data_IF_034800070320
#
_entry.id   IF_034800070320
#
_cell.length_a   1.000
_cell.length_b   1.000
_cell.length_c   1.000
_cell.angle_alpha   90.00
_cell.angle_beta   90.00
_cell.angle_gamma   90.00
#
_symmetry.space_group_name_H-M   'P 1'
#
loop_
_entity.id
_entity.type
_entity.pdbx_description
1 polymer ?
#
# COMPACT_ATOMS: atom_id res chain seq x y z
N UNK A 1 35.17 91.63 -10.00
CA UNK A 1 34.40 91.61 -8.30
C UNK A 1 33.50 90.42 -8.55
N UNK A 2 34.18 89.64 -7.31
CA UNK A 2 33.71 88.05 -7.15
C UNK A 2 32.86 87.32 -7.53
N UNK A 3 32.27 85.85 -7.97
CA UNK A 3 31.30 85.18 -7.64
C UNK A 3 31.90 84.50 -6.93
N UNK A 4 30.91 83.90 -5.59
CA UNK A 4 30.79 82.53 -5.60
C UNK A 4 30.24 81.52 -6.12
N UNK A 5 30.82 80.33 -6.45
CA UNK A 5 30.49 78.85 -6.62
C UNK A 5 29.65 78.00 -5.54
N UNK A 6 28.34 78.16 -5.58
CA UNK A 6 27.56 76.86 -4.98
C UNK A 6 27.95 75.60 -5.43
N UNK A 7 28.87 74.69 -4.45
CA UNK A 7 29.02 73.37 -4.71
C UNK A 7 27.33 72.77 -4.49
N UNK A 8 27.13 72.11 -4.75
CA UNK A 8 25.79 70.92 -4.61
C UNK A 8 26.24 69.89 -4.74
N UNK A 9 26.10 69.08 -3.53
CA UNK A 9 26.09 68.12 -3.74
C UNK A 9 25.27 66.54 -3.33
N UNK A 10 25.35 66.11 -4.61
CA UNK A 10 23.98 65.34 -4.83
C UNK A 10 24.18 63.75 -4.03
N UNK A 11 23.69 63.59 -2.80
CA UNK A 11 23.76 62.33 -2.06
C UNK A 11 22.84 61.44 -2.96
N UNK A 12 23.64 60.45 -3.48
CA UNK A 12 22.67 59.11 -3.89
C UNK A 12 22.44 58.11 -2.64
N UNK A 13 21.06 58.16 -2.70
CA UNK A 13 20.84 57.40 -1.59
C UNK A 13 20.84 55.73 -2.38
N UNK A 14 21.29 54.76 -2.70
CA UNK A 14 21.21 53.62 -3.35
C UNK A 14 19.82 53.36 -2.15
N UNK A 15 18.93 53.04 -2.72
CA UNK A 15 17.67 51.86 -2.27
C UNK A 15 17.99 50.77 -2.84
N UNK A 16 18.64 49.55 -2.01
CA UNK A 16 18.59 48.56 -1.81
C UNK A 16 17.09 48.02 -2.30
N UNK A 17 16.82 47.80 -3.51
CA UNK A 17 15.66 46.77 -3.72
C UNK A 17 15.63 45.04 -3.25
N UNK A 18 15.32 44.71 -1.90
CA UNK A 18 15.37 43.13 -1.96
C UNK A 18 14.28 42.67 -2.52
N UNK A 19 14.82 42.42 -3.56
CA UNK A 19 13.81 41.28 -4.63
C UNK A 19 13.49 39.85 -3.85
N UNK A 20 12.02 40.06 -3.67
CA UNK A 20 11.67 39.09 -2.79
C UNK A 20 12.17 37.61 -3.42
N UNK A 21 12.94 36.88 -1.98
CA UNK A 21 12.99 35.67 -2.72
C UNK A 21 11.91 34.81 -3.50
N UNK A 22 12.35 34.25 -4.39
CA UNK A 22 11.31 33.64 -5.30
C UNK A 22 11.11 32.15 -4.59
N UNK A 23 9.47 32.24 -3.59
CA UNK A 23 9.95 30.78 -3.43
C UNK A 23 9.53 29.56 -4.37
N UNK A 24 10.61 28.65 -4.33
CA UNK A 24 10.82 27.85 -4.98
C UNK A 24 9.56 26.82 -4.70
N UNK A 25 9.36 26.32 -5.90
CA UNK A 25 7.63 25.69 -6.67
C UNK A 25 8.34 24.41 -5.26
N UNK A 26 7.07 24.20 -4.61
CA UNK A 26 6.97 23.05 -3.46
C UNK A 26 7.36 21.85 -4.27
N UNK A 27 7.77 20.85 -3.64
CA UNK A 27 8.00 19.17 -4.94
C UNK A 27 6.37 18.70 -3.70
N UNK A 28 5.98 18.35 -4.87
CA UNK A 28 4.59 17.45 -4.89
C UNK A 28 5.13 15.97 -4.81
N UNK A 29 4.96 15.50 -3.49
CA UNK A 29 5.36 13.86 -3.06
C UNK A 29 3.66 12.89 -3.42
N UNK A 30 3.59 12.28 -3.82
CA UNK A 30 2.29 11.60 -4.66
C UNK A 30 2.76 9.90 -3.51
N UNK A 31 1.69 9.97 -3.20
CA UNK A 31 1.72 8.49 -2.27
C UNK A 31 0.52 8.00 -2.30
N UNK A 32 0.80 6.67 -2.99
CA UNK A 32 -0.22 5.80 -2.95
C UNK A 32 -0.53 4.51 -1.73
N UNK A 33 -2.01 4.26 -1.66
CA UNK A 33 -2.31 3.44 -0.82
C UNK A 33 -3.66 2.64 -0.84
N UNK A 34 -4.49 1.91 -0.12
CA UNK A 34 -5.72 1.31 -0.14
C UNK A 34 -6.27 1.16 1.11
N UNK A 35 -7.16 1.37 1.18
CA UNK A 35 -8.27 1.72 1.97
C UNK A 35 -8.47 0.37 2.53
N UNK A 36 -7.44 -0.39 2.85
CA UNK A 36 -7.29 -1.30 3.90
C UNK A 36 -6.93 -1.60 4.97
N UNK A 37 -7.40 -1.83 5.88
CA UNK A 37 -6.71 -1.63 7.28
C UNK A 37 -4.87 -2.69 7.64
N UNK A 38 -4.83 -3.31 6.41
CA UNK A 38 -3.57 -3.96 5.95
C UNK A 38 -2.65 -2.45 5.99
N UNK A 39 -2.95 -1.29 5.59
CA UNK A 39 -2.60 0.10 5.46
C UNK A 39 -2.39 0.77 6.09
N UNK A 40 -2.41 0.66 7.74
CA UNK A 40 -3.17 1.36 8.78
C UNK A 40 -1.87 2.63 9.00
N UNK A 41 -0.49 2.38 8.27
CA UNK A 41 0.28 3.56 8.47
C UNK A 41 -0.40 4.96 7.98
N UNK A 42 -0.61 4.59 6.45
CA UNK A 42 -1.05 5.40 5.38
C UNK A 42 -2.49 5.99 5.71
N UNK A 43 -3.58 5.21 6.27
CA UNK A 43 -4.74 5.33 6.75
C UNK A 43 -4.50 6.53 8.32
N UNK A 44 -4.03 6.21 9.22
CA UNK A 44 -3.37 7.23 10.07
C UNK A 44 -3.21 8.64 9.54
N UNK A 45 -2.31 8.63 9.01
CA UNK A 45 -1.17 9.84 8.53
C UNK A 45 -2.71 10.43 7.54
N UNK A 46 -3.17 9.77 6.68
CA UNK A 46 -4.32 10.71 5.80
C UNK A 46 -5.27 11.17 6.76
N UNK A 47 -5.91 10.20 7.85
CA UNK A 47 -6.49 11.07 8.61
C UNK A 47 -6.31 12.33 9.47
N UNK A 48 -5.01 12.34 9.48
CA UNK A 48 -4.31 13.20 10.47
C UNK A 48 -4.20 14.81 9.24
N UNK A 49 -3.79 14.19 7.92
CA UNK A 49 -3.70 15.52 7.32
C UNK A 49 -5.14 16.02 7.23
N UNK A 50 -6.08 15.00 7.05
CA UNK A 50 -7.48 15.88 6.78
C UNK A 50 -7.97 16.32 8.18
N UNK A 51 -7.48 16.32 9.34
CA UNK A 51 -7.94 17.10 10.48
C UNK A 51 -6.52 18.19 10.90
N UNK A 52 -5.85 18.43 9.80
CA UNK A 52 -4.60 19.14 9.87
C UNK A 52 -3.55 19.50 10.72
N UNK A 53 -3.52 17.90 11.17
CA UNK A 53 -2.32 17.54 12.03
C UNK A 53 -1.57 16.61 11.35
N UNK A 54 -1.27 17.34 10.22
CA UNK A 54 0.08 16.30 9.17
C UNK A 54 1.02 15.20 9.43
N UNK A 55 0.92 14.39 9.78
CA UNK A 55 1.89 13.61 10.44
C UNK A 55 2.96 13.41 9.96
N UNK A 56 3.15 13.16 7.88
CA UNK A 56 4.69 13.33 7.30
C UNK A 56 4.89 15.31 6.78
N UNK A 57 3.91 16.03 7.07
CA UNK A 57 3.85 16.89 6.22
C UNK A 57 4.75 17.62 7.71
N UNK A 58 4.41 17.56 8.95
CA UNK A 58 5.08 18.40 9.85
C UNK A 58 7.21 17.63 9.83
N UNK A 59 7.03 16.57 9.56
CA UNK A 59 8.72 16.26 9.19
C UNK A 59 9.11 16.26 8.10
N UNK A 60 8.80 16.77 6.56
CA UNK A 60 9.06 16.65 5.72
C UNK A 60 9.62 18.23 5.52
N UNK A 61 8.40 18.95 5.77
CA UNK A 61 8.72 20.63 6.42
C UNK A 61 8.01 21.00 4.95
N UNK A 62 8.09 22.53 4.71
CA UNK A 62 6.97 23.20 4.59
C UNK A 62 7.60 23.14 2.90
N UNK A 63 8.04 22.54 2.52
CA UNK A 63 8.79 22.78 1.02
C UNK A 63 8.28 21.42 0.38
N UNK A 64 7.50 20.87 0.76
CA UNK A 64 7.22 19.90 0.56
C UNK A 64 6.01 19.15 0.96
N UNK A 65 4.92 18.89 -0.36
CA UNK A 65 3.21 18.95 -0.42
C UNK A 65 2.77 17.52 -0.55
N UNK A 66 1.95 17.01 0.39
CA UNK A 66 1.86 15.58 0.65
C UNK A 66 0.43 15.28 -0.64
N UNK A 67 0.45 14.56 -1.17
CA UNK A 67 -0.97 14.10 -2.11
C UNK A 67 -1.37 12.53 -1.73
N UNK A 68 -2.40 12.08 -1.45
CA UNK A 68 -2.99 10.71 -1.12
C UNK A 68 -3.53 9.95 -2.03
N UNK A 69 -3.22 8.96 -2.78
CA UNK A 69 -3.85 8.46 -3.86
C UNK A 69 -4.18 7.21 -3.37
N UNK A 70 -5.66 7.04 -3.67
CA UNK A 70 -6.18 5.51 -3.10
C UNK A 70 -6.45 4.47 -4.28
N UNK A 71 -5.90 3.18 -4.02
CA UNK A 71 -5.53 2.36 -5.27
C UNK A 71 -7.01 0.95 -4.67
N UNK A 72 -7.47 0.43 -5.59
CA UNK A 72 -8.36 -0.69 -4.97
C UNK A 72 -6.88 -1.93 -4.78
N UNK A 73 -6.09 -2.16 -5.57
CA UNK A 73 -5.01 -3.27 -5.38
C UNK A 73 -3.97 -2.84 -5.60
N UNK A 74 -2.46 -3.70 -5.83
CA UNK A 74 -1.16 -3.59 -5.85
C UNK A 74 -0.95 -3.14 -7.56
N UNK A 75 -1.72 -4.13 -8.34
CA UNK A 75 -1.29 -3.98 -9.93
C UNK A 75 -1.23 -2.56 -10.47
N UNK A 76 -2.60 -1.81 -10.54
CA UNK A 76 -2.53 -0.75 -10.50
C UNK A 76 -1.51 0.75 -9.65
N UNK A 77 -1.45 0.28 -8.76
CA UNK A 77 -0.48 1.00 -7.60
C UNK A 77 1.18 1.06 -8.37
N UNK A 78 1.06 0.11 -8.41
CA UNK A 78 2.74 -0.31 -9.23
C UNK A 78 2.69 -0.03 -10.55
N UNK A 79 1.56 0.48 -11.18
CA UNK A 79 1.90 0.61 -12.83
C UNK A 79 2.02 2.56 -12.91
N UNK A 80 0.82 2.68 -11.58
CA UNK A 80 1.39 4.07 -11.07
C UNK A 80 2.78 5.05 -10.94
N UNK A 81 3.41 4.08 -9.95
CA UNK A 81 4.73 4.29 -10.63
C UNK A 81 5.69 3.97 -11.29
N UNK A 82 4.84 3.08 -12.30
CA UNK A 82 6.08 2.70 -13.49
C UNK A 82 5.70 4.28 -14.25
N UNK A 83 4.35 4.63 -14.44
CA UNK A 83 4.09 5.73 -15.00
C UNK A 83 4.66 7.48 -15.09
N UNK A 84 5.02 7.24 -13.52
CA UNK A 84 5.59 8.38 -12.67
C UNK A 84 3.97 9.31 -12.22
N UNK A 85 2.91 8.64 -12.24
CA UNK A 85 1.87 9.41 -11.77
C UNK A 85 2.22 9.44 -10.18
N UNK A 86 2.73 8.71 -9.79
CA UNK A 86 2.68 8.78 -7.99
C UNK A 86 4.10 8.11 -7.20
N UNK A 87 5.47 8.87 -6.36
CA UNK A 87 6.32 8.58 -6.24
C UNK A 87 6.62 7.40 -4.98
N UNK A 88 5.85 7.22 -4.46
CA UNK A 88 5.49 5.66 -3.06
C UNK A 88 4.31 5.34 -3.19
N UNK A 89 4.19 4.08 -2.68
CA UNK A 89 3.06 3.26 -2.65
C UNK A 89 2.95 2.11 -1.64
N UNK A 90 2.38 2.59 -0.73
CA UNK A 90 1.99 1.11 0.10
C UNK A 90 1.41 0.09 -0.36
N UNK A 91 2.11 -0.97 -0.99
CA UNK A 91 1.42 -1.84 -1.84
C UNK A 91 2.00 -3.31 -1.46
N UNK A 92 1.09 -4.54 -1.59
CA UNK A 92 1.80 -5.94 -1.43
C UNK A 92 2.65 -6.38 -2.07
N UNK A 93 3.75 -7.41 -1.40
CA UNK A 93 4.83 -7.56 -2.09
C UNK A 93 4.61 -8.44 -3.10
N UNK A 94 4.12 -9.04 -4.05
CA UNK A 94 3.56 -9.55 -5.06
C UNK A 94 3.54 -8.75 -6.34
N UNK A 95 2.91 -8.00 -6.10
CA UNK A 95 3.02 -6.79 -7.16
C UNK A 95 4.38 -5.76 -7.56
N UNK A 96 4.96 -5.76 -6.17
CA UNK A 96 6.55 -5.34 -6.19
C UNK A 96 7.52 -5.79 -7.16
N UNK A 97 7.26 -7.43 -6.79
CA UNK A 97 8.71 -8.20 -7.41
C UNK A 97 8.09 -8.43 -8.39
N UNK A 98 6.29 -8.55 -8.86
CA UNK A 98 6.88 -8.66 -10.28
C UNK A 98 6.77 -7.05 -11.36
N UNK A 99 6.26 -6.25 -11.03
CA UNK A 99 7.16 -4.46 -10.78
C UNK A 99 8.97 -4.94 -11.43
N UNK A 100 9.59 -5.07 -10.12
CA UNK A 100 10.29 -5.39 -10.14
C UNK A 100 11.15 -6.35 -11.25
N UNK A 101 10.94 -7.44 -11.56
CA UNK A 101 11.20 -8.54 -12.27
C UNK A 101 10.72 -8.03 -14.11
N UNK A 102 9.88 -7.62 -13.95
CA UNK A 102 9.04 -6.52 -15.18
C UNK A 102 10.60 -5.11 -15.70
N UNK A 103 10.70 -5.06 -14.50
CA UNK A 103 11.94 -3.72 -14.82
C UNK A 103 13.23 -4.09 -14.96
N UNK A 104 13.29 -5.40 -15.12
CA UNK A 104 14.74 -5.90 -14.38
C UNK A 104 16.05 -5.70 -13.37
N UNK A 105 15.03 -5.13 -12.59
CA UNK A 105 15.34 -4.17 -10.99
C UNK A 105 15.45 -2.72 -11.38
N UNK A 106 15.26 -1.95 -12.41
CA UNK A 106 15.23 -0.64 -12.89
C UNK A 106 14.16 0.25 -12.36
N UNK A 107 13.16 0.22 -12.08
CA UNK A 107 12.35 1.03 -11.64
C UNK A 107 11.60 0.92 -10.04
N UNK A 108 11.69 0.29 -9.36
CA UNK A 108 11.16 0.05 -8.25
C UNK A 108 12.20 -0.49 -6.99
N UNK A 109 12.01 0.14 -5.61
CA UNK A 109 12.52 -0.11 -4.48
C UNK A 109 11.40 -0.13 -3.52
N UNK A 110 11.87 -1.67 -2.39
CA UNK A 110 11.11 -1.73 -1.07
C UNK A 110 12.02 -0.40 -0.46
N UNK A 111 11.57 0.44 0.80
CA UNK A 111 12.05 1.00 1.15
C UNK A 111 11.81 0.83 2.52
N UNK A 112 10.73 -0.35 3.11
CA UNK A 112 10.34 -0.81 4.06
C UNK A 112 9.21 -1.66 4.29
N UNK A 113 9.30 -2.20 5.44
CA UNK A 113 7.44 -3.01 5.33
C UNK A 113 7.04 -2.07 6.32
N UNK A 114 5.81 -2.65 6.49
CA UNK A 114 4.12 -1.84 6.91
C UNK A 114 3.44 -2.67 7.52
N UNK A 115 3.04 -4.22 7.10
CA UNK A 115 2.27 -5.19 7.86
C UNK A 115 2.31 -6.13 7.56
N UNK A 116 2.39 -7.31 7.94
CA UNK A 116 2.28 -8.74 7.88
C UNK A 116 0.61 -8.92 8.36
N UNK A 117 0.32 -10.26 8.05
CA UNK A 117 -0.82 -10.80 8.18
C UNK A 117 -2.17 -10.41 7.79
N UNK A 118 -3.42 -10.08 8.10
CA UNK A 118 -4.37 -9.53 7.42
C UNK A 118 -5.00 -9.54 6.47
N UNK A 119 -4.47 -11.12 5.89
CA UNK A 119 -4.67 -11.32 4.83
C UNK A 119 -5.70 -13.25 4.72
N UNK A 120 -6.24 -13.86 4.52
CA UNK A 120 -6.82 -14.89 4.60
C UNK A 120 -8.05 -15.50 3.01
N UNK A 121 -8.25 -16.67 3.26
CA UNK A 121 -9.27 -17.15 2.26
C UNK A 121 -10.55 -17.66 3.19
N UNK A 122 -11.53 -16.95 2.98
CA UNK A 122 -12.74 -17.61 3.20
C UNK A 122 -13.74 -17.88 2.88
N UNK A 123 -14.66 -18.96 3.21
CA UNK A 123 -15.30 -19.91 2.29
C UNK A 123 -16.65 -19.45 2.79
N UNK A 124 -18.02 -20.23 2.28
CA UNK A 124 -19.39 -19.45 2.57
C UNK A 124 -19.75 -20.64 4.18
N UNK A 125 -20.85 -20.11 4.77
CA UNK A 125 -20.84 -20.42 6.07
C UNK A 125 -21.39 -22.32 5.66
N UNK A 126 -22.35 -22.48 4.64
CA UNK A 126 -22.56 -23.37 4.40
C UNK A 126 -21.62 -25.10 4.21
N UNK A 127 -20.21 -24.46 3.41
CA UNK A 127 -19.32 -24.91 3.24
C UNK A 127 -18.45 -25.64 3.97
N UNK A 128 -17.89 -26.75 3.79
CA UNK A 128 -16.65 -27.78 4.49
C UNK A 128 -15.64 -27.71 3.68
N UNK A 129 -14.90 -26.67 3.15
CA UNK A 129 -13.91 -27.06 1.98
C UNK A 129 -11.96 -26.06 3.05
N UNK A 130 -11.72 -27.41 3.14
CA UNK A 130 -10.16 -26.91 3.87
C UNK A 130 -9.10 -27.15 2.99
N UNK A 131 -8.76 -28.13 2.05
CA UNK A 131 -7.57 -28.84 1.18
C UNK A 131 -8.28 -28.03 -0.44
N UNK A 132 -6.95 -27.82 -0.81
CA UNK A 132 -7.38 -27.21 -2.27
C UNK A 132 -7.95 -28.04 -2.72
N UNK A 133 -7.49 -29.54 -3.26
CA UNK A 133 -8.47 -30.57 -3.49
C UNK A 133 -10.18 -30.63 -3.25
N UNK A 134 -10.61 -29.80 -2.54
CA UNK A 134 -12.03 -29.30 -2.10
C UNK A 134 -12.66 -28.51 -2.68
N UNK A 135 -11.29 -27.55 -3.20
CA UNK A 135 -11.81 -25.98 -4.32
C UNK A 135 -12.56 -26.97 -5.64
N UNK A 136 -11.82 -28.09 -6.30
CA UNK A 136 -12.34 -28.24 -7.65
C UNK A 136 -14.01 -28.25 -7.89
N UNK A 137 -13.96 -27.12 -8.98
CA UNK A 137 -15.40 -26.20 -9.54
C UNK A 137 -15.81 -25.44 -8.85
N UNK A 138 -15.05 -24.81 -7.91
CA UNK A 138 -15.15 -23.68 -6.95
C UNK A 138 -14.70 -22.32 -7.76
N UNK A 139 -15.45 -21.65 -7.02
CA UNK A 139 -15.40 -19.83 -7.52
C UNK A 139 -14.88 -18.84 -6.80
N UNK A 140 -13.63 -18.50 -6.27
CA UNK A 140 -13.22 -17.98 -5.41
C UNK A 140 -12.62 -16.90 -6.43
N UNK A 141 -13.02 -15.58 -5.39
CA UNK A 141 -12.86 -14.23 -5.76
C UNK A 141 -11.21 -13.91 -4.97
N UNK A 142 -10.75 -12.85 -5.66
CA UNK A 142 -9.68 -12.55 -5.44
C UNK A 142 -9.68 -10.85 -5.73
N UNK A 143 -8.86 -9.91 -5.14
CA UNK A 143 -8.60 -8.10 -5.23
C UNK A 143 -8.45 -7.68 -6.66
N UNK A 144 -7.59 -8.64 -7.38
CA UNK A 144 -6.97 -8.15 -8.59
C UNK A 144 -6.72 -9.10 -9.31
N UNK A 145 -5.88 -9.23 -10.32
CA UNK A 145 -5.57 -10.32 -11.10
C UNK A 145 -4.01 -9.95 -10.85
N UNK A 146 -3.52 -10.97 -10.48
CA UNK A 146 -1.46 -10.65 -9.94
C UNK A 146 -1.66 -9.85 -8.96
N UNK A 147 -2.24 -9.75 -7.76
CA UNK A 147 -1.99 -9.26 -6.29
C UNK A 147 -1.70 -9.98 -5.79
N UNK A 148 -1.27 -10.13 -4.72
CA UNK A 148 -0.77 -10.61 -3.49
C UNK A 148 -1.17 -11.83 -3.20
N UNK A 149 -2.88 -11.92 -2.88
CA UNK A 149 -4.18 -12.66 -2.53
C UNK A 149 -4.43 -13.34 -4.15
N UNK A 150 -4.21 -13.06 -5.51
CA UNK A 150 -4.47 -13.72 -6.64
C UNK A 150 -3.21 -14.62 -6.57
N UNK A 151 -2.01 -14.35 -6.48
CA UNK A 151 -1.30 -15.57 -6.60
C UNK A 151 -1.21 -15.97 -5.91
N UNK A 152 -1.51 -15.85 -4.20
CA UNK A 152 -1.52 -17.00 -3.39
C UNK A 152 -2.58 -17.98 -3.32
N UNK A 153 -4.03 -17.59 -3.90
CA UNK A 153 -4.55 -18.62 -4.00
C UNK A 153 -4.10 -19.26 -5.35
N UNK A 154 -3.64 -18.88 -6.41
CA UNK A 154 -3.19 -19.85 -7.63
C UNK A 154 -2.24 -20.62 -7.13
N UNK A 155 -1.27 -20.10 -6.34
CA UNK A 155 -0.39 -20.84 -5.78
C UNK A 155 -0.71 -22.23 -5.05
N UNK A 156 -1.24 -21.63 -4.29
CA UNK A 156 -1.91 -22.84 -3.35
C UNK A 156 -2.56 -23.74 -3.71
N UNK A 157 -3.78 -23.74 -4.88
CA UNK A 157 -4.54 -24.36 -5.06
C UNK A 157 -3.74 -25.40 -6.24
N UNK A 158 -2.55 -24.77 -6.80
CA UNK A 158 -1.94 -25.63 -7.71
C UNK A 158 -0.80 -26.27 -7.45
N UNK A 159 -0.53 -25.77 -5.48
CA UNK A 159 0.07 -26.68 -4.99
C UNK A 159 -0.22 -28.10 -4.40
N UNK A 160 -1.67 -28.10 -4.25
CA UNK A 160 -2.26 -29.03 -4.05
C UNK A 160 -2.95 -29.70 -5.17
N UNK A 161 -2.43 -29.99 -6.20
CA UNK A 161 -2.95 -30.70 -7.62
C UNK A 161 -3.72 -30.14 -8.58
N UNK A 162 -4.51 -28.85 -8.31
CA UNK A 162 -5.47 -28.67 -9.26
C UNK A 162 -4.66 -27.78 -10.16
N UNK A 163 -5.08 -27.81 -11.50
CA UNK A 163 -4.69 -27.19 -12.48
C UNK A 163 -5.35 -25.66 -12.92
N UNK A 164 -4.49 -24.39 -12.30
CA UNK A 164 -4.99 -23.42 -12.48
C UNK A 164 -4.59 -22.15 -13.58
N UNK A 165 -5.27 -21.85 -14.40
CA UNK A 165 -5.11 -20.92 -15.16
C UNK A 165 -5.77 -19.41 -15.09
N UNK A 166 -4.81 -18.06 -15.67
CA UNK A 166 -5.81 -17.18 -15.40
C UNK A 166 -7.22 -17.03 -15.90
N UNK A 167 -7.49 -17.99 -17.04
CA UNK A 167 -8.79 -17.94 -17.55
C UNK A 167 -10.01 -18.76 -17.17
N UNK A 168 -9.13 -20.17 -15.89
CA UNK A 168 -9.92 -20.71 -15.52
C UNK A 168 -9.11 -22.38 -15.20
N UNK A 169 -9.66 -23.02 -15.15
CA UNK A 169 -9.11 -24.52 -15.05
C UNK A 169 -9.96 -25.34 -14.24
N UNK A 170 -9.37 -26.30 -13.08
CA UNK A 170 -10.16 -26.86 -11.97
C UNK A 170 -10.99 -26.00 -11.05
N UNK A 171 -10.39 -25.06 -10.93
CA UNK A 171 -11.31 -24.31 -10.33
C UNK A 171 -11.19 -22.53 -11.29
N UNK A 172 -12.29 -21.93 -10.74
CA UNK A 172 -11.93 -20.55 -10.99
C UNK A 172 -11.37 -19.30 -10.15
N UNK A 173 -10.31 -18.58 -10.24
CA UNK A 173 -9.75 -17.70 -9.35
C UNK A 173 -10.59 -16.35 -10.31
N UNK A 174 -11.47 -16.05 -9.55
CA UNK A 174 -11.86 -14.32 -10.26
C UNK A 174 -11.69 -13.30 -9.64
N UNK A 175 -10.74 -12.29 -10.07
CA UNK A 175 -10.29 -10.99 -10.32
C UNK A 175 -11.75 -10.13 -9.51
N UNK A 176 -11.95 -9.66 -8.68
CA UNK A 176 -12.82 -9.28 -8.13
C UNK A 176 -13.10 -7.86 -7.52
N UNK A 177 -13.31 -6.99 -7.10
CA UNK A 177 -13.10 -5.67 -6.25
C UNK A 177 -13.60 -5.89 -4.62
N UNK A 178 -13.08 -5.53 -3.94
CA UNK A 178 -13.32 -5.79 -2.71
C UNK A 178 -14.53 -5.72 -2.16
N UNK A 179 -15.43 -4.35 -2.36
CA UNK A 179 -16.46 -4.21 -2.21
C UNK A 179 -17.37 -5.28 -2.84
N UNK A 180 -17.13 -5.81 -4.57
CA UNK A 180 -18.08 -6.43 -5.21
C UNK A 180 -17.81 -8.16 -4.40
N UNK A 181 -16.50 -8.71 -4.08
CA UNK A 181 -16.00 -9.73 -3.35
C UNK A 181 -17.29 -9.37 -2.34
N UNK A 182 -17.81 -9.03 -1.03
CA UNK A 182 -18.64 -9.07 0.08
C UNK A 182 -20.38 -9.62 -0.67
N UNK A 183 -20.37 -8.25 -1.94
CA UNK A 183 -21.33 -8.36 -2.38
C UNK A 183 -21.77 -9.87 -3.30
N UNK A 184 -21.07 -10.35 -3.75
CA UNK A 184 -20.72 -11.78 -4.79
C UNK A 184 -21.14 -12.60 -3.38
N UNK A 185 -20.62 -12.80 -2.49
CA UNK A 185 -20.41 -13.70 -1.11
C UNK A 185 -22.00 -13.48 -0.60
N UNK A 186 -22.35 -12.52 -0.21
CA UNK A 186 -23.87 -12.36 0.23
C UNK A 186 -24.70 -13.34 -0.80
N UNK A 187 -24.82 -12.47 -1.79
CA UNK A 187 -25.66 -13.25 -3.12
C UNK A 187 -25.30 -14.75 -2.95
N UNK A 188 -24.45 -15.65 -2.53
CA UNK A 188 -23.47 -16.79 -3.12
C UNK A 188 -23.52 -17.06 -4.52
N UNK A 189 -22.86 -15.74 -4.93
CA UNK A 189 -22.06 -16.08 -6.63
C UNK A 189 -20.64 -16.36 -6.43
N UNK A 190 -20.15 -16.33 -5.44
CA UNK A 190 -18.74 -17.33 -5.06
C UNK A 190 -18.82 -18.22 -4.41
N UNK A 191 -17.99 -18.98 -4.11
CA UNK A 191 -17.93 -20.07 -2.81
C UNK A 191 -17.11 -19.68 -2.13
N UNK A 192 -16.26 -18.67 -2.03
CA UNK A 192 -14.98 -18.21 -1.36
C UNK A 192 -14.24 -16.82 -1.98
N UNK A 193 -13.47 -16.42 -1.32
CA UNK A 193 -12.71 -14.78 -1.20
C UNK A 193 -11.35 -15.47 -0.56
N UNK A 194 -10.61 -14.81 -1.11
CA UNK A 194 -8.70 -14.62 -0.72
C UNK A 194 -8.89 -13.32 -0.61
N UNK A 195 -8.63 -12.37 0.41
CA UNK A 195 -8.91 -11.21 0.54
C UNK A 195 -7.95 -10.02 2.00
N UNK A 196 -8.12 -9.28 1.61
CA UNK A 196 -7.59 -8.54 2.75
C UNK A 196 -8.51 -7.80 4.09
N UNK A 197 -8.03 -7.73 5.29
CA UNK A 197 -8.64 -6.89 5.96
C UNK A 197 -8.73 -5.46 5.93
N UNK A 198 -10.23 -4.46 6.14
CA UNK A 198 -10.90 -5.16 6.47
C UNK A 198 -12.17 -6.51 5.86
N UNK A 199 -12.10 -6.60 5.01
CA UNK A 199 -13.02 -7.15 3.77
C UNK A 199 -12.45 -8.65 4.58
N UNK A 200 -11.91 -9.55 4.91
CA UNK A 200 -11.92 -10.45 6.07
C UNK A 200 -13.04 -10.80 7.24
N UNK A 201 -12.75 -9.57 7.78
CA UNK A 201 -14.28 -9.18 8.92
C UNK A 201 -15.11 -9.06 9.01
N UNK A 202 -15.31 -8.58 7.64
CA UNK A 202 -16.69 -8.27 6.73
C UNK A 202 -17.19 -9.39 6.54
N UNK A 203 -16.21 -10.49 5.84
CA UNK A 203 -16.84 -11.82 5.26
C UNK A 203 -17.32 -12.37 6.33
N UNK A 204 -16.59 -12.40 7.44
CA UNK A 204 -16.97 -13.07 8.60
C UNK A 204 -18.24 -12.62 9.44
N UNK A 205 -18.10 -11.20 9.81
CA UNK A 205 -19.27 -11.02 10.37
C UNK A 205 -20.40 -10.12 9.87
N UNK A 206 -20.67 -10.31 8.84
CA UNK A 206 -21.62 -9.81 8.08
C UNK A 206 -22.55 -11.02 7.26
N UNK A 207 -21.57 -12.10 6.84
CA UNK A 207 -21.76 -13.14 5.87
C UNK A 207 -21.60 -14.32 6.30
N UNK A 208 -21.19 -14.53 7.80
CA UNK A 208 -21.31 -15.64 8.54
C UNK A 208 -19.93 -16.16 7.83
N UNK A 209 -19.11 -16.05 6.78
CA UNK A 209 -18.32 -16.74 6.22
C UNK A 209 -16.91 -17.12 7.24
N UNK A 210 -16.36 -18.50 7.23
CA UNK A 210 -15.08 -19.22 7.53
C UNK A 210 -13.89 -18.88 6.99
N UNK A 211 -13.35 -18.56 7.86
CA UNK A 211 -11.82 -18.57 7.86
C UNK A 211 -11.08 -19.78 7.39
N UNK A 212 -10.62 -19.91 6.51
CA UNK A 212 -9.32 -21.51 6.22
C UNK A 212 -7.99 -21.31 5.72
N UNK A 213 -7.59 -20.39 5.34
CA UNK A 213 -6.10 -20.46 5.39
C UNK A 213 -5.93 -19.03 5.83
N UNK A 214 -4.85 -18.70 6.72
CA UNK A 214 -4.29 -17.31 6.77
C UNK A 214 -3.04 -18.01 7.25
N UNK A 215 -1.78 -16.74 7.21
CA UNK A 215 -0.74 -16.28 7.51
C UNK A 215 -0.41 -15.14 8.15
N UNK A 216 -0.15 -15.27 9.44
CA UNK A 216 -0.08 -14.11 10.10
C UNK A 216 1.33 -13.08 10.44
N UNK A 217 2.58 -14.08 9.67
CA UNK A 217 3.90 -14.04 9.62
C UNK A 217 4.14 -13.33 7.97
N UNK A 218 3.17 -13.49 6.94
CA UNK A 218 3.51 -12.89 5.70
C UNK A 218 3.69 -11.64 5.78
N UNK A 219 4.98 -11.00 4.97
CA UNK A 219 4.23 -9.54 4.61
C UNK A 219 2.97 -9.54 3.76
N UNK A 220 2.56 -8.41 4.00
CA UNK A 220 0.91 -8.06 2.83
C UNK A 220 1.03 -6.56 2.75
N UNK A 221 2.16 -5.79 3.03
CA UNK A 221 1.97 -4.39 2.66
C UNK A 221 3.51 -4.05 3.29
N UNK A 222 4.22 -3.80 1.94
CA UNK A 222 5.36 -3.20 1.85
C UNK A 222 5.53 -1.46 1.37
N UNK A 223 6.31 -0.62 2.00
CA UNK A 223 6.33 0.55 1.62
C UNK A 223 7.36 0.46 -0.31
N UNK A 224 7.75 1.17 -1.08
CA UNK A 224 7.68 1.27 -2.30
C UNK A 224 8.17 2.54 -2.95
N UNK A 225 9.06 2.80 -3.33
CA UNK A 225 9.68 3.84 -4.48
C UNK A 225 9.63 4.00 -5.67
N UNK A 226 9.64 4.29 -6.39
CA UNK A 226 10.28 4.55 -8.05
C UNK A 226 11.95 5.19 -8.21
N UNK A 227 12.31 3.95 -8.43
CA UNK A 227 14.13 4.36 -8.52
C UNK A 227 14.28 6.05 -8.69
N UNK A 228 13.82 6.44 -10.11
CA UNK A 228 13.98 7.79 -10.48
C UNK A 228 13.66 8.58 -9.45
N UNK A 229 12.59 8.43 -8.54
CA UNK A 229 12.29 9.72 -7.00
C UNK A 229 13.66 9.21 -6.59
N UNK A 230 13.98 8.02 -5.93
CA UNK A 230 14.86 7.78 -4.72
C UNK A 230 16.15 8.30 -5.37
N UNK A 231 16.56 8.44 -6.71
CA UNK A 231 17.48 9.10 -7.38
C UNK A 231 17.63 10.96 -7.26
N UNK A 232 16.30 11.07 -7.50
CA UNK A 232 16.30 12.82 -7.49
C UNK A 232 16.33 13.04 -6.33
N UNK A 233 15.29 12.02 -5.66
CA UNK A 233 15.00 12.90 -3.74
C UNK A 233 14.89 12.31 -2.48
N UNK A 234 16.56 11.76 -2.61
CA UNK A 234 16.82 11.18 -1.35
C UNK A 234 16.50 11.38 -0.02
N UNK A 235 17.13 12.80 -0.02
CA UNK A 235 16.79 13.54 1.27
C UNK A 235 15.35 13.39 2.02
N UNK A 236 14.17 13.62 1.44
CA UNK A 236 13.12 13.71 1.20
C UNK A 236 12.34 11.98 1.24
N UNK A 237 12.92 10.79 0.57
CA UNK A 237 12.65 9.80 0.72
C UNK A 237 13.41 9.38 2.15
N UNK A 238 14.21 9.95 2.97
CA UNK A 238 14.94 8.80 3.90
C UNK A 238 13.95 10.00 5.33
N UNK A 239 13.39 11.45 5.01
CA UNK A 239 12.67 11.95 5.94
C UNK A 239 11.25 10.97 6.02
N UNK A 240 10.62 11.06 4.35
CA UNK A 240 9.31 10.10 4.55
C UNK A 240 9.48 8.79 5.50
N UNK A 241 10.76 8.03 5.18
CA UNK A 241 10.85 6.46 5.63
C UNK A 241 11.23 6.85 7.24
N UNK A 242 12.02 7.50 7.44
CA UNK A 242 12.38 7.79 9.67
C UNK A 242 10.96 7.96 10.08
N UNK A 243 9.93 9.35 8.99
CA UNK A 243 8.81 9.29 9.50
C UNK A 243 7.42 7.91 9.48
N UNK A 244 7.80 7.43 8.87
CA UNK A 244 7.01 5.93 8.99
C UNK A 244 7.39 5.03 9.77
N UNK A 245 8.44 4.92 10.06
CA UNK A 245 8.73 3.99 11.21
C UNK A 245 8.87 4.54 12.20
N UNK A 246 8.87 5.97 12.47
CA UNK A 246 7.96 6.83 13.98
C UNK A 246 6.24 6.40 14.39
N UNK A 247 5.61 6.75 12.57
CA UNK A 247 4.12 6.38 12.99
C UNK A 247 4.07 4.58 13.08
N UNK A 248 4.98 4.02 12.59
CA UNK A 248 5.13 2.41 13.07
C UNK A 248 4.74 2.33 14.46
N UNK A 249 6.13 2.72 15.29
CA UNK A 249 6.29 2.82 17.08
C UNK A 249 4.35 3.76 17.46
N UNK A 250 4.38 5.02 17.17
CA UNK A 250 3.33 5.96 17.70
C UNK A 250 1.79 4.71 17.56
N UNK A 251 1.95 4.06 16.40
CA UNK A 251 0.55 3.06 16.65
C UNK A 251 0.57 2.16 17.11
N UNK A 252 1.58 1.37 17.48
CA UNK A 252 1.88 0.31 18.45
C UNK A 252 1.34 0.77 19.93
N UNK A 253 2.17 1.79 20.17
CA UNK A 253 1.92 1.84 21.18
C UNK A 253 0.50 3.41 21.54
N UNK A 254 -0.11 3.18 20.67
CA UNK A 254 -1.56 3.64 20.80
C UNK A 254 -2.61 3.61 20.12
N UNK A 255 -2.75 2.12 20.31
CA UNK A 255 -3.51 1.44 19.64
C UNK A 255 -5.06 1.82 19.15
N UNK A 256 -5.49 2.05 20.29
CA UNK A 256 -6.96 2.55 20.48
C UNK A 256 -7.28 3.53 19.64
N UNK A 257 -6.53 5.07 19.86
CA UNK A 257 -6.34 6.14 18.90
C UNK A 257 -5.96 5.95 17.43
N UNK A 258 -5.23 4.83 17.05
CA UNK A 258 -4.96 4.51 15.79
C UNK A 258 -5.69 3.87 14.89
N UNK A 259 -7.19 3.49 15.70
CA UNK A 259 -8.21 2.25 15.57
C UNK A 259 -9.01 3.48 15.03
N UNK A 260 -9.34 5.03 16.22
CA UNK A 260 -10.30 5.54 16.12
C UNK A 260 -9.74 6.28 14.73
N UNK A 261 -8.93 6.27 14.06
CA UNK A 261 -8.15 7.68 12.88
C UNK A 261 -8.56 6.96 11.98
N UNK A 262 -8.11 4.75 11.68
CA UNK A 262 -8.35 4.31 10.92
C UNK A 262 -9.91 4.35 10.74
N UNK A 263 -10.70 3.82 11.49
CA UNK A 263 -11.77 4.06 11.26
C UNK A 263 -12.82 5.53 10.34
N UNK A 264 -12.09 6.56 10.88
CA UNK A 264 -12.43 7.88 10.59
C UNK A 264 -11.91 7.76 8.82
N UNK A 265 -10.77 7.41 8.61
CA UNK A 265 -10.46 7.46 7.04
C UNK A 265 -11.15 6.57 6.51
N UNK A 266 -11.16 5.41 7.15
CA UNK A 266 -11.56 4.59 5.71
C UNK A 266 -13.28 4.44 5.71
N UNK A 267 -14.17 5.35 6.57
CA UNK A 267 -15.17 5.87 6.35
C UNK A 267 -15.19 7.45 5.63
N UNK A 268 -14.22 7.72 5.55
CA UNK A 268 -13.96 8.85 4.67
C UNK A 268 -13.99 8.42 2.93
N UNK A 269 -12.94 7.62 2.84
CA UNK A 269 -12.88 7.12 1.86
C UNK A 269 -13.77 5.99 1.17
N UNK A 270 -14.06 5.71 1.44
CA UNK A 270 -15.32 4.25 1.53
C UNK A 270 -16.71 4.84 1.13
N UNK A 271 -17.15 6.48 1.74
CA UNK A 271 -18.52 6.95 2.40
C UNK A 271 -18.91 5.81 2.73
N UNK A 272 -18.71 4.67 3.41
CA UNK A 272 -19.36 3.67 3.85
C UNK A 272 -19.23 3.63 5.74
N UNK A 273 -20.60 3.45 6.55
CA UNK A 273 -20.32 3.18 7.39
C UNK A 273 -19.44 2.12 8.54
N UNK A 274 -18.13 2.71 8.83
CA UNK A 274 -17.48 1.37 9.61
C UNK A 274 -17.89 1.01 10.98
N UNK A 275 -18.13 -0.08 11.47
CA UNK A 275 -18.32 0.10 13.03
C UNK A 275 -16.94 -0.18 13.29
N UNK A 276 -16.90 0.36 15.04
CA UNK A 276 -15.70 0.14 15.49
C UNK A 276 -15.48 -1.25 16.05
N UNK A 277 -15.99 -2.47 16.08
CA UNK A 277 -16.02 -3.62 16.38
C UNK A 277 -15.21 -4.30 15.16
N UNK A 278 -15.83 -4.26 13.72
CA UNK A 278 -15.26 -4.65 12.68
C UNK A 278 -13.53 -3.80 12.69
N UNK A 279 -13.21 -2.52 12.96
CA UNK A 279 -11.64 -2.40 12.87
C UNK A 279 -10.99 -3.52 14.15
N UNK A 280 -11.29 -3.55 15.72
CA UNK A 280 -11.00 -4.17 16.74
C UNK A 280 -10.89 -5.49 16.17
N UNK A 281 -11.94 -6.02 15.49
CA UNK A 281 -11.78 -7.53 15.17
C UNK A 281 -10.69 -7.62 14.11
N UNK A 282 -10.92 -7.14 12.74
CA UNK A 282 -9.67 -6.88 12.21
C UNK A 282 -8.06 -6.35 12.44
N UNK A 283 -8.21 -5.60 13.57
CA UNK A 283 -6.73 -5.12 14.45
C UNK A 283 -5.95 -6.64 15.00
N UNK A 284 -6.69 -7.53 15.20
CA UNK A 284 -6.11 -8.47 15.77
C UNK A 284 -5.78 -9.48 14.67
N UNK A 285 -5.85 -9.60 13.49
CA UNK A 285 -5.02 -10.30 12.61
C UNK A 285 -3.80 -9.82 12.09
N UNK A 286 -3.50 -8.04 12.07
CA UNK A 286 -2.47 -7.68 11.84
C UNK A 286 -1.29 -7.33 12.58
N UNK A 287 0.30 -7.59 11.93
CA UNK A 287 1.68 -7.56 12.87
C UNK A 287 2.00 -5.98 11.71
N UNK A 288 2.39 -4.97 12.44
CA UNK A 288 2.83 -3.81 12.17
C UNK A 288 4.31 -3.91 11.81
N UNK A 289 5.52 -3.84 11.15
CA UNK A 289 6.29 -3.92 10.85
C UNK A 289 7.49 -3.12 10.10
N UNK A 290 8.03 -2.81 10.26
CA UNK A 290 8.83 -1.87 9.45
C UNK A 290 10.18 -3.12 8.78
N UNK A 291 10.33 -4.38 9.02
CA UNK A 291 10.76 -5.00 8.55
C UNK A 291 10.71 -5.95 7.30
N UNK A 292 10.93 -6.16 6.45
CA UNK A 292 10.93 -7.18 5.14
C UNK A 292 12.25 -8.30 5.35
N UNK A 293 12.12 -9.40 5.41
CA UNK A 293 13.49 -10.25 5.46
C UNK A 293 13.03 -10.70 3.99
N UNK A 294 14.51 -10.74 3.17
CA UNK A 294 14.70 -10.85 1.73
C UNK A 294 14.06 -12.38 1.70
N UNK A 295 14.35 -13.49 2.93
CA UNK A 295 13.63 -14.82 2.48
C UNK A 295 12.39 -14.75 2.81
N UNK A 296 11.40 -14.27 2.88
CA UNK A 296 9.73 -13.47 2.92
C UNK A 296 9.46 -13.46 1.64
N UNK A 297 10.35 -12.46 0.73
CA UNK A 297 10.26 -12.34 -0.33
C UNK A 297 10.35 -13.13 -1.24
N UNK A 298 11.16 -14.00 -1.23
CA UNK A 298 11.97 -15.18 -1.80
C UNK A 298 10.53 -15.84 -1.82
N UNK A 299 9.43 -16.38 -0.95
CA UNK A 299 7.87 -17.26 -1.33
C UNK A 299 7.45 -16.41 -1.95
N UNK A 300 7.15 -15.34 -2.33
CA UNK A 300 6.41 -14.75 -3.28
C UNK A 300 7.29 -14.98 -4.55
N UNK A 301 8.40 -14.83 -4.78
CA UNK A 301 8.88 -15.38 -6.17
C UNK A 301 8.59 -16.96 -6.57
N UNK A 302 8.72 -17.85 -5.66
CA UNK A 302 7.92 -19.27 -5.80
C UNK A 302 7.05 -19.34 -6.04
N UNK A 303 5.69 -18.52 -5.22
CA UNK A 303 4.22 -18.74 -5.73
C UNK A 303 4.05 -17.88 -6.69
N UNK A 304 4.59 -16.69 -7.03
CA UNK A 304 4.56 -16.31 -8.67
C UNK A 304 5.32 -17.05 -9.85
N UNK A 305 5.81 -18.17 -9.81
CA UNK A 305 6.04 -18.60 -10.27
C UNK A 305 5.16 -19.86 -10.71
N UNK A 306 4.95 -20.46 -9.41
CA UNK A 306 3.69 -21.37 -9.76
C UNK A 306 2.42 -21.06 -10.57
N UNK A 307 2.33 -19.88 -9.99
CA UNK A 307 1.10 -19.03 -10.53
C UNK A 307 0.84 -18.67 -12.25
N UNK A 308 2.39 -18.74 -12.31
CA UNK A 308 2.38 -18.29 -14.12
C UNK A 308 2.69 -16.94 -14.11
N UNK A 309 2.94 -15.97 -13.18
CA UNK A 309 3.48 -14.81 -13.34
C UNK A 309 4.67 -14.38 -13.53
N UNK A 310 5.60 -14.96 -12.74
CA UNK A 310 6.89 -14.76 -13.50
C UNK A 310 7.69 -16.17 -14.12
N UNK A 311 8.19 -16.29 -15.36
CA UNK A 311 8.67 -17.03 -16.00
C UNK A 311 10.13 -17.42 -15.83
N UNK A 312 10.78 -16.07 -14.91
CA UNK A 312 12.20 -16.24 -14.68
C UNK A 312 12.53 -15.79 -13.14
N UNK A 313 13.51 -16.80 -12.18
CA UNK A 313 13.44 -16.22 -10.72
C UNK A 313 14.30 -14.69 -11.11
N UNK A 314 13.63 -13.39 -10.49
CA UNK A 314 14.83 -12.38 -10.45
C UNK A 314 15.36 -12.59 -9.18
N UNK A 315 17.02 -11.82 -9.79
CA UNK A 315 17.89 -11.53 -8.90
C UNK A 315 16.86 -10.53 -7.61
N UNK A 316 16.80 -10.81 -6.37
CA UNK A 316 16.19 -9.58 -5.78
C UNK A 316 17.48 -8.85 -4.37
N UNK A 317 18.60 -9.20 -5.05
CA UNK A 317 19.94 -8.29 -4.36
C UNK A 317 19.69 -6.85 -4.06
N UNK A 318 19.06 -5.96 -5.21
CA UNK A 318 18.65 -4.90 -5.08
C UNK A 318 17.59 -4.67 -4.83
N UNK A 319 16.15 -5.20 -4.48
CA UNK A 319 14.93 -4.69 -4.11
C UNK A 319 15.00 -4.23 -3.13
N UNK A 320 15.90 -3.99 -2.36
CA UNK A 320 15.94 -3.28 -0.75
C UNK A 320 16.27 -2.27 -1.10
N UNK A 321 16.47 -1.18 -0.69
CA UNK A 321 17.04 -0.07 -0.64
C UNK A 321 17.07 0.68 1.02
N UNK A 322 18.03 1.44 1.07
CA UNK A 322 17.61 1.93 2.14
C UNK A 322 18.25 3.60 1.70
N UNK A 323 17.24 4.74 1.83
CA UNK A 323 17.19 6.17 1.52
C UNK A 323 18.11 6.99 2.46
#
# INVERSE_FOLDING_TARGET
MKNPLLHLLAIAAMASVALPAQAGEKLVLRVGHFPNITHVQALVANALSRQGKGWFEARLGPDVTLQWFSYNAGPSATEGILAGTIDLTYVGPSPAINAYSRSAGHEIRIVSGAANGGSALVIQPDEDLKAPADFRGKKIATPQLGNTQDIACRSWLTAGGLQITQLGGDAQVLPTENPDQLALFKLKKIDAAWTVEPWVSRLEMEAGGKVVVQDKDSPVTVLVTGVKFLGAHRDILAKFVAAHRELTQWILQNPAEAQKLVQYELTAETKGKIAPALIAHAWDRIVLTNDVPLDSLQKFVTNAKAAGFLRQTPDLAQILAQP
#
